data_IF_712165845798
#
_entry.id   IF_712165845798
#
_cell.length_a   1.000
_cell.length_b   1.000
_cell.length_c   1.000
_cell.angle_alpha   90.00
_cell.angle_beta   90.00
_cell.angle_gamma   90.00
#
_symmetry.space_group_name_H-M   'P 1'
#
loop_
_entity.id
_entity.type
_entity.pdbx_description
1 polymer ?
#
# COMPACT_ATOMS: atom_id res chain seq x y z
N UNK A 1 15.39 0.64 5.68
CA UNK A 1 13.85 -0.31 6.09
C UNK A 1 14.43 -2.00 5.98
N UNK A 2 14.14 -2.77 6.46
CA UNK A 2 14.11 -4.04 6.56
C UNK A 2 13.17 -5.04 5.50
N UNK A 3 13.77 -5.30 4.18
CA UNK A 3 12.82 -6.57 3.84
C UNK A 3 11.78 -7.22 4.04
N UNK A 4 12.30 -7.58 5.43
CA UNK A 4 11.41 -8.88 6.07
C UNK A 4 10.04 -8.37 6.49
N UNK A 5 9.34 -8.79 7.14
CA UNK A 5 8.11 -8.51 7.61
C UNK A 5 8.48 -8.09 8.99
N UNK A 6 9.58 -8.71 9.79
CA UNK A 6 9.55 -7.58 11.11
C UNK A 6 11.76 -7.76 10.94
N UNK A 7 12.48 -6.88 10.62
CA UNK A 7 13.60 -6.65 11.15
C UNK A 7 14.23 -5.77 12.02
N UNK A 8 15.56 -6.30 12.62
CA UNK A 8 16.01 -5.20 13.63
C UNK A 8 16.59 -4.20 12.96
N UNK A 9 16.06 -2.61 13.51
CA UNK A 9 16.59 -1.80 12.91
C UNK A 9 18.00 -1.15 13.74
N UNK A 10 18.17 0.35 13.36
CA UNK A 10 18.78 1.39 14.47
C UNK A 10 18.62 1.45 15.67
N UNK A 11 19.38 1.61 16.95
CA UNK A 11 18.83 1.38 18.28
C UNK A 11 17.89 0.47 18.43
N UNK A 12 18.24 -1.18 17.65
CA UNK A 12 17.23 -2.11 18.01
C UNK A 12 15.70 -2.23 17.97
N UNK A 13 14.80 -0.77 17.20
CA UNK A 13 14.05 -0.77 17.02
C UNK A 13 13.53 -1.59 15.78
N UNK A 14 12.31 -2.11 16.32
CA UNK A 14 11.78 -3.18 14.80
C UNK A 14 11.44 -2.71 13.86
N UNK A 15 11.68 -2.93 12.67
CA UNK A 15 11.52 -1.93 11.45
C UNK A 15 10.73 -3.78 10.36
N UNK A 16 10.21 -2.77 9.32
CA UNK A 16 9.80 -3.98 8.03
C UNK A 16 8.67 -3.87 7.86
N UNK A 17 7.85 -4.79 7.01
CA UNK A 17 6.73 -4.78 6.66
C UNK A 17 5.76 -4.14 7.90
N UNK A 18 5.75 -5.12 8.86
CA UNK A 18 4.78 -4.88 10.00
C UNK A 18 4.82 -3.10 10.78
N UNK A 19 5.32 -2.98 10.43
CA UNK A 19 5.76 -1.36 10.88
C UNK A 19 5.56 -0.11 9.40
N UNK A 20 5.48 -1.04 8.64
CA UNK A 20 5.21 0.05 7.60
C UNK A 20 3.85 1.65 7.55
N UNK A 21 5.04 2.65 7.37
CA UNK A 21 3.85 3.83 7.41
C UNK A 21 3.53 4.07 5.69
N UNK A 22 2.72 3.87 5.00
CA UNK A 22 2.33 3.93 3.66
C UNK A 22 2.58 4.84 2.89
N UNK A 23 2.37 5.66 3.76
CA UNK A 23 2.29 7.00 2.94
C UNK A 23 3.75 7.74 2.92
N UNK A 24 4.98 7.19 3.78
CA UNK A 24 6.08 7.45 3.35
C UNK A 24 6.98 6.89 2.08
N UNK A 25 5.80 6.23 1.47
CA UNK A 25 6.32 5.98 -0.12
C UNK A 25 6.61 6.81 -0.98
N UNK A 26 5.42 7.86 -0.52
CA UNK A 26 5.97 9.24 -0.85
C UNK A 26 7.21 10.03 -1.44
N UNK A 27 7.83 9.69 -0.46
CA UNK A 27 9.29 10.29 -0.16
C UNK A 27 10.22 9.43 -0.24
N UNK A 28 9.95 8.05 -0.66
CA UNK A 28 10.74 7.37 -1.01
C UNK A 28 10.93 7.28 -2.57
N UNK A 29 9.84 6.57 -3.00
CA UNK A 29 9.86 6.89 -4.60
C UNK A 29 10.36 8.23 -5.14
N UNK A 30 10.02 9.84 -4.48
CA UNK A 30 10.27 10.53 -5.06
C UNK A 30 11.90 11.02 -4.98
N UNK A 31 12.83 10.33 -3.83
CA UNK A 31 13.82 10.12 -3.75
C UNK A 31 14.70 9.46 -4.86
N UNK A 32 14.37 7.73 -5.28
CA UNK A 32 14.65 7.56 -6.44
C UNK A 32 14.50 8.04 -7.34
N UNK A 33 12.99 8.91 -8.09
CA UNK A 33 12.91 9.53 -9.21
C UNK A 33 14.02 10.52 -9.45
N UNK A 34 14.30 11.28 -8.09
CA UNK A 34 15.63 12.24 -8.14
C UNK A 34 16.83 11.72 -8.89
N UNK A 35 17.03 10.47 -8.04
CA UNK A 35 18.55 9.74 -8.49
C UNK A 35 18.25 9.73 -9.89
N UNK A 36 17.28 8.82 -10.33
CA UNK A 36 17.36 8.46 -11.68
C UNK A 36 17.58 9.68 -12.98
N UNK A 37 16.54 10.72 -12.23
CA UNK A 37 16.92 12.15 -13.18
C UNK A 37 18.30 12.66 -13.15
N UNK A 38 19.16 12.66 -11.79
CA UNK A 38 20.85 12.79 -11.51
C UNK A 38 21.56 11.93 -12.61
N UNK A 39 21.32 11.10 -12.72
CA UNK A 39 21.56 9.76 -13.81
C UNK A 39 21.16 10.15 -14.63
N UNK A 40 20.66 10.90 -15.31
CA UNK A 40 20.34 11.51 -16.81
C UNK A 40 18.92 10.47 -17.20
N UNK A 41 18.43 9.87 -16.63
CA UNK A 41 16.25 9.34 -17.07
C UNK A 41 15.76 10.29 -17.19
N UNK A 42 15.41 10.39 -18.41
CA UNK A 42 14.19 12.04 -18.51
C UNK A 42 12.54 11.59 -18.32
N UNK A 43 12.27 10.10 -18.53
CA UNK A 43 11.03 9.29 -18.32
C UNK A 43 11.33 8.30 -18.11
N UNK A 44 10.57 8.18 -16.60
CA UNK A 44 10.07 7.14 -15.42
C UNK A 44 8.84 7.02 -16.14
N UNK A 45 9.31 5.23 -15.86
CA UNK A 45 7.74 3.96 -16.05
C UNK A 45 7.87 3.47 -14.16
N UNK A 46 6.91 3.69 -13.65
CA UNK A 46 6.79 2.98 -12.50
C UNK A 46 5.99 1.70 -12.14
N UNK A 47 6.72 0.75 -11.91
CA UNK A 47 5.96 -0.44 -12.17
C UNK A 47 5.96 -1.34 -10.17
N UNK A 48 4.92 -1.44 -10.34
CA UNK A 48 4.65 -2.06 -8.95
C UNK A 48 3.67 -3.51 -8.86
N UNK A 49 4.18 -4.33 -7.88
CA UNK A 49 3.39 -5.58 -7.98
C UNK A 49 2.73 -5.47 -6.05
N UNK A 50 1.79 -6.17 -6.40
CA UNK A 50 1.11 -6.39 -4.86
C UNK A 50 0.70 -4.78 -4.10
N UNK A 51 1.32 -4.42 -2.52
CA UNK A 51 1.05 -3.12 -2.50
C UNK A 51 2.51 -2.19 -2.88
N UNK A 52 3.14 -2.85 -4.05
CA UNK A 52 4.12 -1.88 -4.91
C UNK A 52 3.55 -1.46 -5.88
N UNK A 53 2.39 -1.51 -6.20
CA UNK A 53 1.03 -1.37 -7.30
C UNK A 53 0.40 -0.36 -6.51
N UNK A 54 0.06 -0.60 -5.26
CA UNK A 54 -0.41 0.36 -4.48
C UNK A 54 0.46 1.75 -4.33
N UNK A 55 1.14 1.68 -3.64
CA UNK A 55 2.73 2.51 -3.94
C UNK A 55 2.34 3.30 -4.75
N UNK A 56 2.75 3.07 -6.06
CA UNK A 56 2.99 3.29 -7.38
C UNK A 56 1.98 4.04 -8.13
N UNK A 57 0.92 3.75 -7.62
CA UNK A 57 -0.48 5.06 -8.20
C UNK A 57 -0.88 5.86 -6.75
N UNK A 58 -0.41 5.68 -5.28
CA UNK A 58 -0.40 6.63 -4.84
C UNK A 58 0.05 8.19 -4.90
N UNK A 59 1.77 7.27 -5.06
CA UNK A 59 2.90 8.21 -5.76
C UNK A 59 2.44 9.36 -6.53
N UNK A 60 2.03 8.76 -7.59
CA UNK A 60 1.33 9.46 -8.83
C UNK A 60 0.63 10.26 -8.78
N UNK A 61 -0.82 9.87 -8.27
CA UNK A 61 -2.22 10.67 -7.22
C UNK A 61 -1.78 12.07 -6.57
N UNK A 62 -0.56 11.42 -5.75
CA UNK A 62 0.04 12.82 -4.73
C UNK A 62 1.06 13.63 -4.93
N UNK A 63 2.10 13.48 -6.21
CA UNK A 63 2.52 14.45 -6.83
C UNK A 63 2.42 14.49 -7.73
N UNK A 64 1.66 14.11 -8.91
CA UNK A 64 1.20 13.98 -10.12
C UNK A 64 2.95 14.87 -10.81
N UNK A 65 3.86 14.01 -10.62
CA UNK A 65 5.57 14.10 -11.33
C UNK A 65 4.96 13.90 -12.31
N UNK A 66 5.81 15.13 -13.45
CA UNK A 66 5.54 15.30 -15.19
C UNK A 66 6.64 14.37 -15.68
N UNK A 67 8.13 13.73 -14.94
CA UNK A 67 8.98 13.13 -14.94
C UNK A 67 8.32 11.38 -15.43
N UNK A 68 7.42 11.15 -14.41
CA UNK A 68 6.47 10.04 -14.69
C UNK A 68 5.53 9.97 -16.20
N UNK A 69 5.84 9.04 -16.75
CA UNK A 69 5.48 8.68 -18.05
C UNK A 69 4.39 7.81 -18.17
N UNK A 70 4.91 6.35 -17.23
CA UNK A 70 3.79 5.67 -17.60
C UNK A 70 3.49 4.87 -15.85
N UNK A 71 2.67 3.92 -16.01
CA UNK A 71 2.36 2.95 -14.31
C UNK A 71 2.11 2.14 -15.09
N UNK A 72 2.90 0.19 -14.42
CA UNK A 72 2.25 -0.71 -14.46
C UNK A 72 2.30 -1.24 -12.97
N UNK A 73 1.32 -1.83 -13.21
CA UNK A 73 -0.28 -2.12 -11.99
C UNK A 73 -0.16 -3.62 -12.03
N UNK A 74 0.80 -4.07 -11.44
CA UNK A 74 0.61 -5.72 -11.32
C UNK A 74 0.36 -6.46 -10.29
N UNK A 75 -1.16 -6.80 -9.94
CA UNK A 75 -1.41 -7.49 -8.75
C UNK A 75 -2.62 -6.47 -8.26
N UNK A 76 -2.94 -5.32 -8.42
CA UNK A 76 -3.53 -3.88 -8.26
C UNK A 76 -4.76 -4.53 -7.41
N UNK A 77 -4.53 -5.02 -6.06
CA UNK A 77 -5.94 -5.51 -4.88
C UNK A 77 -5.51 -5.04 -3.88
N UNK A 78 -6.60 -4.39 -3.24
CA UNK A 78 -6.25 -3.71 -1.78
C UNK A 78 -6.38 -4.80 -1.08
N UNK A 79 -5.80 -4.98 0.43
CA UNK A 79 -5.61 -5.86 1.33
C UNK A 79 -7.24 -5.64 2.33
N UNK A 80 -8.32 -4.80 1.76
CA UNK A 80 -9.10 -4.60 1.98
C UNK A 80 -10.18 -6.03 1.07
N UNK A 81 -9.71 -6.33 0.26
CA UNK A 81 -10.41 -7.67 -0.58
C UNK A 81 -10.22 -9.01 0.61
N UNK A 82 -9.68 -8.59 1.27
CA UNK A 82 -9.70 -10.03 2.61
C UNK A 82 -11.17 -9.93 3.42
N UNK A 83 -11.72 -8.84 3.08
CA UNK A 83 -12.81 -8.68 3.89
C UNK A 83 -13.95 -9.69 3.32
N UNK A 84 -14.14 -10.16 1.84
CA UNK A 84 -14.78 -10.64 0.94
C UNK A 84 -14.58 -12.07 1.49
N UNK A 85 -13.37 -12.77 1.49
CA UNK A 85 -13.07 -13.98 1.85
C UNK A 85 -12.48 -14.49 3.19
N UNK A 86 -12.48 -13.42 4.62
CA UNK A 86 -12.02 -13.44 5.85
C UNK A 86 -12.61 -13.52 6.32
N UNK A 87 -12.61 -13.67 7.65
CA UNK A 87 -13.38 -13.44 8.96
C UNK A 87 -13.42 -12.40 9.50
N UNK A 88 -14.50 -11.72 8.86
CA UNK A 88 -15.40 -10.21 8.94
C UNK A 88 -15.59 -9.86 10.82
N UNK A 89 -15.81 -10.64 11.76
CA UNK A 89 -15.52 -10.85 12.73
C UNK A 89 -14.57 -10.51 13.77
N UNK A 90 -13.53 -11.68 13.02
CA UNK A 90 -12.19 -11.03 13.51
C UNK A 90 -11.11 -10.08 13.12
N UNK A 91 -11.75 -9.60 11.69
CA UNK A 91 -10.95 -8.40 11.46
C UNK A 91 -11.50 -6.82 11.95
N UNK A 92 -13.14 -6.97 12.26
CA UNK A 92 -13.49 -5.91 13.29
C UNK A 92 -13.23 -5.81 14.25
N UNK A 93 -13.05 -7.08 14.99
CA UNK A 93 -12.40 -7.20 16.10
C UNK A 93 -10.89 -6.47 16.11
N UNK A 94 -10.13 -6.89 15.43
CA UNK A 94 -8.31 -6.38 15.52
C UNK A 94 -8.90 -4.79 15.21
N UNK A 95 -9.43 -4.32 14.19
CA UNK A 95 -9.43 -2.99 13.95
C UNK A 95 -9.86 -2.26 15.44
N UNK A 96 -10.75 -2.84 16.23
CA UNK A 96 -11.44 -2.21 17.59
C UNK A 96 -10.23 -2.00 18.13
N UNK A 97 -9.01 -3.42 18.44
CA UNK A 97 -8.12 -3.68 19.27
C UNK A 97 -6.93 -2.11 18.49
N UNK A 98 -6.68 -2.20 17.08
CA UNK A 98 -5.68 -1.27 17.12
C UNK A 98 -5.83 0.03 17.05
N UNK A 99 -7.42 0.40 17.23
CA UNK A 99 -8.22 1.59 17.17
C UNK A 99 -7.72 2.17 18.42
N UNK A 100 -7.61 1.90 19.38
CA UNK A 100 -7.54 1.46 21.10
C UNK A 100 -6.06 1.60 21.52
N UNK A 101 -5.17 1.14 20.79
CA UNK A 101 -3.85 0.60 21.07
C UNK A 101 -3.39 1.86 21.35
N UNK A 102 -2.79 2.48 22.34
CA UNK A 102 -2.27 3.85 22.44
C UNK A 102 -0.76 3.70 21.62
N UNK A 103 0.69 3.19 21.48
CA UNK A 103 1.18 2.81 20.79
C UNK A 103 1.02 2.19 19.59
N UNK A 104 0.86 3.18 18.46
CA UNK A 104 0.57 2.78 16.74
C UNK A 104 1.66 2.06 16.49
N UNK A 105 3.13 1.64 17.07
CA UNK A 105 4.09 1.13 16.39
C UNK A 105 4.09 -0.40 17.47
N UNK A 106 3.12 -0.39 18.56
CA UNK A 106 2.87 -1.95 18.98
C UNK A 106 2.51 -3.08 17.87
N UNK A 107 3.08 -4.32 18.23
CA UNK A 107 2.10 -5.41 17.31
C UNK A 107 0.66 -5.79 17.94
N UNK A 108 0.40 -6.06 16.94
CA UNK A 108 -1.10 -6.60 18.00
C UNK A 108 -1.11 -8.25 18.06
N UNK A 109 -2.13 -8.75 18.77
CA UNK A 109 -1.75 -10.25 18.75
C UNK A 109 -1.69 -11.16 17.33
N UNK A 110 -0.84 -11.86 17.71
CA UNK A 110 -0.03 -12.90 16.30
C UNK A 110 -1.50 -13.57 16.05
N UNK A 111 -2.64 -13.82 16.44
CA UNK A 111 -3.96 -14.08 15.78
C UNK A 111 -4.43 -13.47 14.65
N UNK A 112 -3.94 -12.05 14.62
CA UNK A 112 -4.14 -11.33 13.77
C UNK A 112 -3.45 -11.37 12.39
N UNK A 113 -2.39 -11.73 12.70
CA UNK A 113 -0.75 -11.39 11.71
C UNK A 113 0.17 -10.49 12.48
N UNK A 114 1.15 -10.16 11.67
CA UNK A 114 1.96 -9.99 12.19
C UNK A 114 2.22 -8.43 11.46
N UNK A 115 1.25 -7.53 12.56
CA UNK A 115 1.01 -6.11 12.23
C UNK A 115 1.20 -4.98 12.95
N UNK A 116 1.96 -4.26 13.06
CA UNK A 116 1.89 -2.60 14.21
C UNK A 116 0.75 -2.83 14.19
N UNK A 117 -0.05 -1.86 14.96
CA UNK A 117 -1.65 -1.30 15.07
C UNK A 117 -1.66 -0.25 14.02
N UNK A 118 -0.91 0.87 13.55
CA UNK A 118 -0.52 1.29 11.99
C UNK A 118 -1.08 1.07 11.30
N UNK A 119 -0.25 -0.34 10.99
CA UNK A 119 -0.24 -0.98 9.50
C UNK A 119 -1.09 -1.50 9.41
N UNK A 120 -2.05 -2.28 10.76
CA UNK A 120 -2.95 -3.26 10.74
C UNK A 120 -4.36 -1.94 9.82
N UNK A 121 -4.42 -1.14 10.71
CA UNK A 121 -5.46 0.01 10.16
C UNK A 121 -4.98 0.32 8.59
N UNK A 122 -3.77 0.59 8.50
CA UNK A 122 -3.87 1.22 7.41
C UNK A 122 -4.02 -0.11 5.81
N UNK A 123 -3.85 -1.00 6.27
CA UNK A 123 -4.18 -2.25 5.31
C UNK A 123 -5.66 -2.51 5.36
N UNK A 124 -6.34 -2.64 6.54
CA UNK A 124 -7.80 -3.38 6.92
C UNK A 124 -8.89 -2.32 6.86
N UNK A 125 -8.51 -1.10 7.49
CA UNK A 125 -9.53 -0.12 7.54
C UNK A 125 -9.66 0.67 6.24
N UNK A 126 -11.23 1.01 6.04
CA UNK A 126 -11.68 1.27 4.73
C UNK A 126 -11.45 2.50 4.80
N UNK A 127 -10.42 3.16 3.78
CA UNK A 127 -10.19 4.57 3.45
C UNK A 127 -9.15 5.06 3.91
N UNK A 128 -8.53 4.40 4.30
CA UNK A 128 -6.82 4.94 4.87
C UNK A 128 -6.61 5.13 3.15
N UNK A 129 -4.93 5.70 3.79
CA UNK A 129 -4.20 6.47 2.53
C UNK A 129 -3.86 4.58 1.42
N UNK A 130 -3.75 3.90 1.75
CA UNK A 130 -3.51 2.49 1.43
C UNK A 130 -4.77 1.99 0.26
N UNK A 131 -5.86 1.98 0.83
CA UNK A 131 -7.07 1.64 -0.46
C UNK A 131 -7.15 2.61 -1.72
N UNK A 132 -6.16 2.39 -2.50
CA UNK A 132 -6.44 2.88 -3.61
C UNK A 132 -7.21 2.51 -5.01
N UNK A 133 -7.45 1.11 -4.24
CA UNK A 133 -8.37 0.14 -5.13
C UNK A 133 -9.02 -0.52 -4.40
N UNK A 134 -10.09 0.54 -4.18
CA UNK A 134 -11.27 0.12 -3.41
C UNK A 134 -12.29 -1.14 -3.63
N UNK A 135 -12.01 -2.55 -4.38
CA UNK A 135 -13.08 -3.22 -4.98
C UNK A 135 -13.85 -3.77 -3.79
N UNK A 136 -13.90 -3.35 -2.40
CA UNK A 136 -14.67 -3.75 -1.53
C UNK A 136 -15.99 -2.96 -1.28
N UNK A 137 -15.85 -2.00 -2.18
CA UNK A 137 -16.79 -0.46 -2.50
C UNK A 137 -16.99 0.02 -3.65
N UNK A 138 -19.00 -0.58 -4.13
CA UNK A 138 -19.13 -0.90 -5.40
C UNK A 138 -19.78 0.47 -5.79
N UNK A 139 -19.57 1.61 -5.03
CA UNK A 139 -20.10 2.74 -5.22
C UNK A 139 -19.01 3.98 -4.82
N UNK A 140 -17.38 3.21 -4.90
CA UNK A 140 -16.49 3.62 -4.90
C UNK A 140 -16.12 4.60 -5.87
N UNK A 141 -15.62 5.92 -6.01
CA UNK A 141 -15.37 7.10 -6.56
C UNK A 141 -13.63 6.46 -7.85
N UNK A 142 -13.28 5.63 -7.40
CA UNK A 142 -11.92 5.33 -7.71
C UNK A 142 -10.81 6.63 -7.96
N UNK A 143 -10.64 7.49 -6.82
CA UNK A 143 -10.34 9.33 -7.36
C UNK A 143 -9.01 9.03 -7.33
N UNK A 144 -8.17 8.47 -7.19
CA UNK A 144 -6.30 8.30 -7.29
C UNK A 144 -6.75 7.96 -8.90
N UNK A 145 -7.14 6.57 -9.01
CA UNK A 145 -6.97 5.89 -10.45
C UNK A 145 -7.60 7.01 -11.50
N UNK A 146 -8.65 7.59 -11.33
CA UNK A 146 -9.13 8.58 -12.03
C UNK A 146 -8.21 10.24 -12.52
N UNK A 147 -7.67 10.26 -11.36
CA UNK A 147 -6.79 11.54 -11.01
C UNK A 147 -5.40 11.22 -12.16
N UNK A 148 -5.28 10.09 -12.28
CA UNK A 148 -4.03 10.32 -13.22
C UNK A 148 -3.85 10.53 -14.40
N UNK A 149 -2.98 10.71 -14.97
CA UNK A 149 -3.29 11.49 -16.36
C UNK A 149 -2.18 10.36 -17.37
N UNK A 150 -1.31 9.82 -17.14
CA UNK A 150 0.30 9.12 -17.51
C UNK A 150 -0.30 7.66 -17.87
N UNK A 151 0.30 7.16 -18.93
CA UNK A 151 -0.10 5.87 -19.56
C UNK A 151 0.10 4.56 -18.25
N UNK A 152 -1.29 3.62 -18.27
CA UNK A 152 -1.45 3.10 -16.92
C UNK A 152 -1.95 1.22 -17.93
N UNK A 153 -0.75 0.75 -17.63
CA UNK A 153 -0.87 -0.64 -17.83
C UNK A 153 -1.12 -1.26 -16.78
N UNK A 154 -2.70 -2.60 -16.68
CA UNK A 154 -3.21 -3.50 -15.38
C UNK A 154 -2.69 -4.48 -15.59
N UNK A 155 -2.12 -5.51 -14.86
CA UNK A 155 -2.28 -6.90 -14.73
C UNK A 155 -2.80 -7.46 -13.44
N UNK A 156 -4.19 -8.30 -14.63
CA UNK A 156 -4.71 -9.34 -13.34
C UNK A 156 -4.19 -10.55 -13.96
N UNK A 157 -4.21 -11.11 -13.03
CA UNK A 157 -3.77 -12.70 -13.15
C UNK A 157 -4.87 -13.49 -13.47
N UNK A 158 -5.10 -14.91 -14.86
CA UNK A 158 -5.85 -15.25 -15.26
C UNK A 158 -6.66 -16.24 -14.22
N UNK A 159 -6.15 -16.31 -12.28
CA UNK A 159 -6.38 -17.03 -11.69
C UNK A 159 -6.30 -16.26 -10.75
N UNK A 160 -6.52 -15.20 -10.90
CA UNK A 160 -6.60 -13.57 -9.42
C UNK A 160 -7.75 -14.55 -8.64
N UNK A 161 -7.61 -14.90 -7.31
CA UNK A 161 -8.32 -15.87 -6.35
C UNK A 161 -10.08 -14.33 -5.82
N UNK A 162 -9.39 -13.16 -6.49
CA UNK A 162 -10.11 -11.60 -5.79
C UNK A 162 -11.02 -11.56 -7.42
N UNK A 163 -10.78 -11.77 -8.30
CA UNK A 163 -11.48 -11.39 -9.43
C UNK A 163 -12.68 -12.25 -9.73
N UNK A 164 -13.61 -11.46 -9.21
CA UNK A 164 -14.80 -11.91 -9.18
C UNK A 164 -15.92 -10.65 -9.65
#
# INVERSE_FOLDING_TARGET
RGHDIVSRGPKQKPIGGAFEKFEECVRDIDTVIRLAKKLGYKKIILAGSSTGANKALYYQYKKKNPAVKGIILAGAISDMSAWKTGDAKKMSRAIRIAKQTKNKDALLPQEYGIYSAARYLSLFEAGHAEDVFPYHNPKANWKELKSVRVAVAVIIGSKDEHAQ
#
